data_IF_742550615713
#
_entry.id   IF_742550615713
#
_cell.length_a   1.000
_cell.length_b   1.000
_cell.length_c   1.000
_cell.angle_alpha   90.00
_cell.angle_beta   90.00
_cell.angle_gamma   90.00
#
_symmetry.space_group_name_H-M   'P 1'
#
loop_
_entity.id
_entity.type
_entity.pdbx_description
1 polymer ?
#
# COMPACT_ATOMS: atom_id res chain seq x y z
N UNK A 1 21.49 11.17 17.25
CA UNK A 1 21.78 11.69 15.81
C UNK A 1 21.05 10.40 14.92
N UNK A 2 20.71 10.56 14.02
CA UNK A 2 20.13 9.47 13.43
C UNK A 2 21.08 8.04 12.76
N UNK A 3 20.60 7.60 12.22
CA UNK A 3 21.27 6.63 11.43
C UNK A 3 21.33 6.33 9.98
N UNK A 4 22.04 5.58 9.27
CA UNK A 4 21.86 5.20 7.85
C UNK A 4 20.10 4.74 7.37
N UNK A 5 19.63 3.91 8.47
CA UNK A 5 18.77 3.11 7.97
C UNK A 5 17.52 4.17 8.15
N UNK A 6 17.46 4.94 9.07
CA UNK A 6 16.40 5.87 9.64
C UNK A 6 15.89 6.86 8.46
N UNK A 7 17.26 7.45 8.42
CA UNK A 7 17.64 8.66 7.16
C UNK A 7 16.87 8.05 5.96
N UNK A 8 17.57 6.93 5.67
CA UNK A 8 16.68 6.30 4.36
C UNK A 8 15.55 6.21 4.39
N UNK A 9 15.10 5.21 5.41
CA UNK A 9 13.57 5.56 5.53
C UNK A 9 12.34 6.44 5.50
N UNK A 10 12.76 7.69 5.85
CA UNK A 10 12.19 8.71 6.66
C UNK A 10 12.72 9.40 5.38
N UNK A 11 13.24 9.55 4.61
CA UNK A 11 13.35 10.22 3.11
C UNK A 11 12.51 9.54 2.42
N UNK A 12 12.30 8.54 1.91
CA UNK A 12 11.61 7.75 1.35
C UNK A 12 10.27 8.04 2.02
N UNK A 13 9.59 8.16 2.62
CA UNK A 13 8.47 7.83 3.40
C UNK A 13 8.36 9.61 3.44
N UNK A 14 9.13 10.61 3.22
CA UNK A 14 8.29 11.94 3.07
C UNK A 14 8.16 12.52 1.45
N UNK A 15 9.40 11.93 0.89
CA UNK A 15 8.46 11.73 -0.91
C UNK A 15 7.55 10.82 -1.56
N UNK A 16 6.76 9.98 -0.87
CA UNK A 16 5.83 9.32 -1.00
C UNK A 16 4.94 9.80 -0.61
N UNK A 17 4.82 9.77 0.93
CA UNK A 17 3.63 10.21 1.56
C UNK A 17 3.83 11.36 2.61
N UNK A 18 4.60 12.88 2.64
CA UNK A 18 4.71 13.36 3.33
C UNK A 18 4.81 12.94 4.99
N UNK A 19 5.53 11.64 5.03
CA UNK A 19 5.72 11.51 6.63
C UNK A 19 6.78 11.80 7.29
N UNK A 20 7.00 12.44 8.06
CA UNK A 20 8.25 12.72 8.27
C UNK A 20 8.84 12.43 9.79
N UNK A 21 8.33 11.70 10.96
CA UNK A 21 8.17 10.84 11.41
C UNK A 21 8.11 9.63 11.31
N UNK A 22 8.65 8.84 12.03
CA UNK A 22 8.76 7.04 11.97
C UNK A 22 8.00 6.95 12.71
N UNK A 23 6.88 5.96 11.68
CA UNK A 23 5.39 5.43 12.77
C UNK A 23 6.04 4.19 13.56
N UNK A 24 4.83 4.41 14.72
CA UNK A 24 5.05 3.20 15.77
C UNK A 24 5.12 1.84 14.88
N UNK A 25 5.63 0.70 15.72
CA UNK A 25 6.16 -0.52 15.16
C UNK A 25 4.58 -1.12 15.57
N UNK A 26 3.20 -0.78 15.94
CA UNK A 26 2.09 -1.36 15.66
C UNK A 26 1.34 -0.85 14.58
N UNK A 27 1.60 0.16 14.08
CA UNK A 27 1.04 0.88 12.97
C UNK A 27 1.71 0.10 11.61
N UNK A 28 2.78 -0.05 11.24
CA UNK A 28 3.33 -1.05 10.80
C UNK A 28 3.04 -2.39 10.53
N UNK A 29 2.58 -3.16 11.47
CA UNK A 29 1.37 -4.85 11.43
C UNK A 29 -0.07 -3.98 10.66
N UNK A 30 -0.66 -3.19 11.54
CA UNK A 30 -2.32 -2.99 10.92
C UNK A 30 -2.14 -2.42 9.41
N UNK A 31 -1.08 -1.16 8.74
CA UNK A 31 -0.96 -1.01 7.42
C UNK A 31 -0.54 -2.18 6.83
N UNK A 32 0.44 -3.37 6.85
CA UNK A 32 0.80 -4.33 6.08
C UNK A 32 -0.63 -5.21 6.14
N UNK A 33 -1.00 -5.82 6.68
CA UNK A 33 -2.52 -6.36 6.90
C UNK A 33 -3.60 -5.54 6.00
N UNK A 34 -4.03 -4.56 6.55
CA UNK A 34 -4.91 -3.99 6.06
C UNK A 34 -4.62 -3.65 4.40
N UNK A 35 -3.45 -3.05 3.95
CA UNK A 35 -2.97 -3.63 2.89
C UNK A 35 -3.13 -4.79 1.96
N UNK A 36 -2.31 -5.66 2.57
CA UNK A 36 -3.10 -6.98 1.76
C UNK A 36 -4.70 -7.65 2.15
N UNK A 37 -5.39 -7.37 2.78
CA UNK A 37 -6.69 -7.62 2.65
C UNK A 37 -7.48 -6.84 1.58
N UNK A 38 -6.78 -5.27 1.64
CA UNK A 38 -7.37 -4.92 0.30
C UNK A 38 -7.23 -5.44 -1.03
N UNK A 39 -5.59 -6.01 -1.31
CA UNK A 39 -5.51 -6.44 -2.43
C UNK A 39 -5.86 -7.63 -2.21
N UNK A 40 -6.26 -8.80 -1.61
CA UNK A 40 -6.52 -9.75 -1.77
C UNK A 40 -8.04 -9.77 -2.75
N UNK A 41 -8.76 -9.00 -2.97
CA UNK A 41 -9.96 -8.12 -3.33
C UNK A 41 -10.84 -9.42 -3.98
N UNK A 42 -9.95 -10.15 -5.31
CA UNK A 42 -10.73 -11.59 -5.90
C UNK A 42 -10.68 -12.50 -5.41
N UNK A 43 -10.41 -12.75 -4.16
CA UNK A 43 -10.24 -13.87 -3.13
C UNK A 43 -8.29 -14.75 -2.91
N UNK A 44 -7.83 -14.17 -3.71
CA UNK A 44 -6.38 -14.40 -3.82
C UNK A 44 -5.33 -13.62 -4.24
N UNK A 45 -4.17 -13.56 -3.05
CA UNK A 45 -3.42 -12.41 -3.10
C UNK A 45 -2.16 -13.12 -4.37
N UNK A 46 -2.32 -12.95 -5.97
CA UNK A 46 -1.32 -13.56 -6.59
C UNK A 46 0.39 -13.44 -6.36
N UNK A 47 0.84 -14.14 -6.63
CA UNK A 47 2.57 -14.64 -6.58
C UNK A 47 3.08 -12.90 -6.45
N UNK A 48 2.47 -12.23 -8.10
CA UNK A 48 2.92 -10.98 -8.29
C UNK A 48 3.29 -9.88 -7.40
N UNK A 49 1.37 -9.68 -6.71
CA UNK A 49 1.00 -8.35 -6.06
C UNK A 49 2.09 -8.76 -4.73
N UNK A 50 1.97 -9.90 -4.51
CA UNK A 50 2.53 -10.91 -2.90
C UNK A 50 4.43 -10.04 -2.81
N UNK A 51 5.21 -10.18 -3.99
CA UNK A 51 6.31 -10.03 -4.40
C UNK A 51 6.70 -8.60 -4.21
N UNK A 52 5.76 -7.86 -4.95
CA UNK A 52 5.43 -6.33 -4.92
C UNK A 52 5.87 -6.28 -3.77
N UNK A 53 4.90 -6.40 -2.42
CA UNK A 53 4.45 -6.07 -1.50
C UNK A 53 5.56 -6.18 -0.36
N UNK A 54 6.22 -7.82 -0.52
CA UNK A 54 7.39 -8.04 0.06
C UNK A 54 8.46 -7.08 -0.35
N UNK A 55 8.70 -6.53 -1.22
CA UNK A 55 9.72 -5.29 -2.19
C UNK A 55 9.73 -4.15 -1.13
N UNK A 56 8.15 -3.66 -1.32
CA UNK A 56 7.97 -2.05 -0.83
C UNK A 56 8.34 -2.47 0.59
N UNK A 57 7.82 -3.72 1.23
CA UNK A 57 8.57 -3.70 2.88
C UNK A 57 9.13 -4.07 3.26
N UNK A 58 10.38 -4.32 2.17
CA UNK A 58 11.96 -4.42 2.27
C UNK A 58 12.43 -3.03 2.78
N UNK A 59 11.78 -2.20 1.19
CA UNK A 59 12.63 -1.02 0.88
C UNK A 59 12.27 0.19 1.96
N UNK A 60 11.22 -0.09 2.98
CA UNK A 60 10.34 1.03 3.62
C UNK A 60 11.22 -0.05 5.20
N UNK A 61 12.33 -0.68 4.89
CA UNK A 61 12.90 -1.27 6.47
C UNK A 61 11.90 -1.22 7.19
N UNK A 62 10.36 -2.25 7.28
CA UNK A 62 9.68 -2.95 7.94
C UNK A 62 9.69 -4.34 8.34
N UNK A 63 10.44 -4.74 8.81
CA UNK A 63 10.99 -5.94 8.79
C UNK A 63 9.34 -7.05 9.52
N UNK A 64 8.62 -6.29 10.19
CA UNK A 64 7.72 -7.32 10.73
C UNK A 64 6.57 -7.30 9.52
N UNK A 65 6.53 -6.12 9.00
CA UNK A 65 5.77 -5.90 7.60
C UNK A 65 6.15 -7.02 6.16
N UNK A 66 7.77 -6.98 6.34
CA UNK A 66 7.92 -8.13 5.38
C UNK A 66 8.13 -9.49 5.90
N UNK A 67 7.91 -9.98 6.93
CA UNK A 67 7.78 -11.32 7.31
C UNK A 67 6.12 -11.50 7.08
N UNK A 68 5.25 -10.53 7.43
CA UNK A 68 3.82 -11.04 7.33
C UNK A 68 3.45 -10.84 5.60
N UNK A 69 4.33 -9.75 5.08
CA UNK A 69 3.85 -9.96 3.57
C UNK A 69 4.17 -11.20 2.89
N UNK A 70 4.63 -12.14 3.58
CA UNK A 70 5.67 -13.12 2.46
C UNK A 70 4.17 -14.01 2.86
N UNK A 71 3.78 -14.29 4.02
CA UNK A 71 2.70 -15.30 4.67
C UNK A 71 1.26 -15.31 5.01
N UNK A 72 0.96 -13.70 4.91
CA UNK A 72 -0.45 -13.47 5.96
C UNK A 72 -1.55 -13.19 4.45
N UNK A 73 -1.97 -14.15 5.07
CA UNK A 73 -3.87 -14.75 4.02
C UNK A 73 -4.83 -13.91 3.85
N UNK A 74 -4.64 -12.78 4.36
CA UNK A 74 -5.28 -11.08 4.08
C UNK A 74 -7.11 -11.78 4.61
N UNK A 75 -7.34 -12.56 5.68
CA UNK A 75 -8.58 -12.80 6.06
C UNK A 75 -9.20 -12.51 7.03
N UNK A 76 -8.56 -11.80 7.51
CA UNK A 76 -8.98 -10.62 9.23
C UNK A 76 -10.00 -9.85 8.41
N UNK A 77 -10.82 -9.19 9.59
CA UNK A 77 -11.51 -8.04 9.30
C UNK A 77 -10.64 -6.88 9.35
N UNK A 78 -10.68 -6.12 8.46
CA UNK A 78 -10.48 -5.05 8.13
C UNK A 78 -10.43 -3.65 9.00
N UNK A 79 -11.52 -3.87 9.94
CA UNK A 79 -11.54 -3.01 10.99
C UNK A 79 -11.51 -3.17 12.51
N UNK A 80 -10.91 -4.67 12.44
CA UNK A 80 -10.22 -5.40 13.69
C UNK A 80 -8.78 -5.22 13.92
N UNK A 81 -8.12 -5.28 12.32
CA UNK A 81 -7.09 -4.94 12.16
C UNK A 81 -6.43 -3.24 12.90
N UNK A 82 -7.51 -2.32 11.97
CA UNK A 82 -7.49 -0.92 12.25
C UNK A 82 -7.63 -0.32 13.99
N UNK A 83 -7.97 -1.51 14.53
CA UNK A 83 -8.70 -0.60 16.14
C UNK A 83 -7.40 -0.31 17.20
N UNK A 84 -6.54 -1.04 16.82
CA UNK A 84 -5.35 -0.67 17.57
C UNK A 84 -4.46 0.74 17.53
N UNK A 85 -4.45 0.95 16.02
CA UNK A 85 -3.60 2.00 14.87
C UNK A 85 -4.15 3.19 14.52
N UNK A 86 -3.98 4.26 15.65
CA UNK A 86 -4.96 5.63 15.13
C UNK A 86 -4.42 6.15 13.99
N UNK A 87 -2.91 6.32 13.95
CA UNK A 87 -2.46 6.44 12.65
C UNK A 87 -2.77 6.17 11.32
N UNK A 88 -2.75 4.82 11.29
CA UNK A 88 -3.34 3.95 10.24
C UNK A 88 -5.08 3.88 10.14
N UNK A 89 -5.29 4.23 10.99
CA UNK A 89 -7.20 4.24 11.16
C UNK A 89 -7.27 5.61 10.58
N UNK A 90 -6.22 6.79 10.57
CA UNK A 90 -6.67 8.11 10.74
C UNK A 90 -6.97 8.18 8.93
N UNK A 91 -7.48 9.43 8.65
CA UNK A 91 -8.04 9.60 6.90
C UNK A 91 -7.18 9.48 5.81
N UNK A 92 -5.73 9.78 6.66
CA UNK A 92 -4.62 10.00 5.52
C UNK A 92 -4.03 8.60 5.60
N UNK A 93 -3.88 7.81 6.75
CA UNK A 93 -3.77 6.46 7.11
C UNK A 93 -4.48 5.32 5.82
N UNK A 94 -6.04 5.61 5.80
CA UNK A 94 -7.19 4.72 4.50
C UNK A 94 -6.67 5.26 3.46
N UNK A 95 -6.07 6.62 3.57
CA UNK A 95 -6.23 6.80 2.11
C UNK A 95 -4.45 6.06 1.58
N UNK A 96 -3.20 5.98 2.11
CA UNK A 96 -2.56 5.58 1.74
C UNK A 96 -2.63 3.94 1.87
N UNK A 97 -3.65 3.49 2.75
CA UNK A 97 -3.80 1.76 2.34
C UNK A 97 -4.73 1.49 1.00
N UNK A 98 -5.35 2.03 0.57
CA UNK A 98 -5.67 2.47 -1.12
C UNK A 98 -5.20 2.22 -1.69
N UNK A 99 -4.20 3.46 -2.39
CA UNK A 99 -2.97 3.96 -2.64
C UNK A 99 -2.14 2.57 -2.92
N UNK A 100 -1.55 2.30 -2.00
CA UNK A 100 -0.28 1.16 -2.00
C UNK A 100 -1.35 -0.21 -2.32
N UNK A 101 -2.55 -0.39 -2.26
CA UNK A 101 -3.32 -1.57 -2.69
C UNK A 101 -3.39 -1.79 -4.26
N UNK A 102 -4.08 -0.39 -4.43
CA UNK A 102 -4.11 -0.57 -5.71
C UNK A 102 -2.12 -0.46 -6.79
N UNK A 103 -1.79 0.06 -6.21
CA UNK A 103 0.06 -0.15 -6.59
C UNK A 103 0.45 -1.60 -6.25
N UNK A 104 -0.35 -2.07 -5.55
CA UNK A 104 -0.04 -3.52 -5.22
C UNK A 104 -0.39 -4.54 -6.17
N UNK A 105 -1.92 -3.97 -6.51
CA UNK A 105 -2.71 -5.13 -7.70
C UNK A 105 -2.26 -5.08 -9.03
N UNK A 106 -1.77 -3.60 -9.30
CA UNK A 106 -1.16 -3.32 -10.66
C UNK A 106 0.45 -3.62 -11.13
N UNK A 107 0.65 -4.43 -9.88
CA UNK A 107 2.08 -5.06 -10.37
C UNK A 107 2.29 -5.61 -11.83
N UNK A 108 1.39 -6.84 -12.13
CA UNK A 108 1.34 -7.05 -13.21
C UNK A 108 1.22 -6.15 -14.52
N UNK A 109 1.25 -5.07 -14.26
CA UNK A 109 0.70 -4.30 -15.25
C UNK A 109 -0.88 -4.34 -15.98
N UNK A 110 -1.67 -4.94 -15.28
CA UNK A 110 -2.85 -4.46 -15.04
C UNK A 110 -3.69 -4.74 -13.68
N UNK A 111 -4.49 -3.81 -14.24
CA UNK A 111 -5.94 -3.38 -13.00
C UNK A 111 -6.84 -3.77 -13.72
N UNK A 112 -7.25 -4.79 -13.10
CA UNK A 112 -9.15 -5.13 -14.31
C UNK A 112 -10.10 -4.90 -13.30
N UNK A 113 -10.86 -4.84 -13.95
CA UNK A 113 -12.05 -4.43 -13.24
C UNK A 113 -13.15 -5.10 -12.02
N UNK A 114 -12.14 -6.45 -11.62
CA UNK A 114 -12.95 -7.00 -10.68
C UNK A 114 -11.81 -6.61 -9.49
N UNK A 115 -11.04 -6.36 -9.68
CA UNK A 115 -9.86 -5.66 -8.49
C UNK A 115 -10.54 -4.18 -8.26
N UNK A 116 -10.59 -3.43 -9.23
CA UNK A 116 -11.23 -2.44 -9.08
C UNK A 116 -12.23 -2.38 -8.18
N UNK A 117 -13.32 -2.68 -8.26
CA UNK A 117 -14.77 -3.46 -7.82
C UNK A 117 -14.85 -3.81 -6.27
N UNK A 118 -13.31 -4.62 -6.07
CA UNK A 118 -13.13 -4.70 -4.67
C UNK A 118 -12.70 -3.84 -4.23
N UNK A 119 -11.55 -3.35 -4.66
CA UNK A 119 -11.28 -2.02 -3.72
C UNK A 119 -11.87 -0.87 -3.32
N UNK A 120 -13.17 -0.30 -4.26
CA UNK A 120 -13.85 0.39 -4.15
C UNK A 120 -14.71 -0.16 -3.10
N UNK A 121 -15.07 -1.53 -2.96
CA UNK A 121 -15.83 -2.46 -1.66
C UNK A 121 -15.28 -2.40 -0.12
N UNK A 122 -13.45 -2.77 -0.26
CA UNK A 122 -12.70 -2.10 0.62
C UNK A 122 -12.73 -0.76 1.38
N UNK A 123 -12.55 0.20 0.11
CA UNK A 123 -12.76 1.50 0.47
C UNK A 123 -13.80 2.17 1.34
N UNK A 124 -15.26 1.71 1.03
CA UNK A 124 -16.45 1.78 1.49
C UNK A 124 -16.41 1.18 3.22
N UNK A 125 -15.80 0.13 3.26
CA UNK A 125 -15.27 0.00 4.83
C UNK A 125 -14.90 0.74 5.27
N UNK A 126 -13.62 1.38 4.90
CA UNK A 126 -12.58 2.68 5.46
C UNK A 126 -13.03 3.80 5.75
N UNK A 127 -14.42 3.57 4.87
CA UNK A 127 -15.34 5.19 5.36
C UNK A 127 -14.58 6.54 3.87
N UNK A 128 -14.05 5.78 2.82
CA UNK A 128 -13.94 6.65 1.73
C UNK A 128 -14.79 6.67 0.58
N UNK A 129 -15.01 7.51 0.56
CA UNK A 129 -16.31 8.12 -0.64
C UNK A 129 -15.56 7.78 -2.31
N UNK A 130 -16.71 6.88 -3.22
CA UNK A 130 -16.05 6.03 -4.44
C UNK A 130 -15.47 7.46 -5.45
N UNK A 131 -15.91 8.37 -5.16
CA UNK A 131 -15.34 9.51 -6.36
C UNK A 131 -13.95 9.39 -5.78
N UNK A 132 -13.24 9.64 -4.42
CA UNK A 132 -12.42 10.00 -4.12
C UNK A 132 -11.29 8.34 -4.27
N UNK A 133 -11.87 7.39 -4.57
CA UNK A 133 -11.45 5.70 -4.35
C UNK A 133 -10.60 6.45 -6.45
N UNK A 134 -11.87 6.43 -7.31
CA UNK A 134 -11.65 6.63 -8.68
C UNK A 134 -10.08 7.64 -8.87
N UNK A 135 -10.01 8.93 -7.85
CA UNK A 135 -9.05 9.67 -8.22
C UNK A 135 -7.54 9.23 -7.72
N UNK A 136 -7.54 8.21 -6.75
CA UNK A 136 -6.35 7.14 -6.35
C UNK A 136 -6.03 6.29 -7.61
N UNK A 137 -7.29 5.50 -8.26
CA UNK A 137 -7.23 4.93 -8.93
C UNK A 137 -6.30 5.59 -10.37
N UNK A 138 -7.05 6.52 -10.63
CA UNK A 138 -6.03 7.72 -11.45
C UNK A 138 -5.04 7.82 -11.55
N UNK A 139 -4.82 8.16 -10.57
CA UNK A 139 -3.52 8.55 -9.85
C UNK A 139 -2.16 7.73 -10.17
N UNK A 140 -2.87 6.42 -9.67
CA UNK A 140 -2.33 5.02 -9.66
C UNK A 140 -1.89 5.32 -11.20
N UNK A 141 -3.07 5.13 -12.48
CA UNK A 141 -2.39 5.11 -13.35
C UNK A 141 -1.65 5.89 -14.35
N UNK A 142 -1.40 7.44 -14.27
CA UNK A 142 -0.30 8.15 -14.50
C UNK A 142 0.74 8.55 -13.89
N UNK A 143 0.95 7.60 -12.77
CA UNK A 143 2.33 7.18 -11.90
C UNK A 143 3.06 6.19 -12.88
N UNK A 144 2.05 5.24 -12.86
CA UNK A 144 2.61 4.19 -13.92
C UNK A 144 2.92 4.35 -15.06
N UNK A 145 2.14 5.60 -15.72
CA UNK A 145 2.67 5.91 -17.05
C UNK A 145 4.12 6.90 -16.78
N UNK A 146 3.81 7.58 -16.28
CA UNK A 146 5.18 8.45 -16.15
C UNK A 146 6.23 7.66 -15.44
N UNK A 147 6.11 6.66 -14.82
CA UNK A 147 7.31 5.60 -14.62
C UNK A 147 7.97 5.03 -15.74
N UNK A 148 6.77 4.51 -16.69
CA UNK A 148 7.62 4.26 -17.91
C UNK A 148 8.02 4.90 -18.99
N UNK A 149 7.64 6.15 -18.75
CA UNK A 149 8.02 7.38 -19.60
C UNK A 149 9.71 7.69 -19.03
N UNK A 150 9.57 8.12 -17.62
CA UNK A 150 11.03 8.08 -16.86
C UNK A 150 11.98 6.93 -17.40
N UNK A 151 11.89 5.64 -17.22
CA UNK A 151 12.55 4.67 -17.68
C UNK A 151 12.92 4.76 -19.09
N UNK A 152 12.13 5.16 -19.66
CA UNK A 152 12.25 4.85 -21.62
C UNK A 152 13.64 5.64 -21.43
N UNK A 153 13.04 7.10 -21.18
CA UNK A 153 14.40 8.57 -21.06
C UNK A 153 16.08 8.02 -20.46
N UNK A 154 15.99 7.10 -19.58
CA UNK A 154 16.85 6.94 -18.61
C UNK A 154 17.82 5.80 -18.98
N UNK A 155 17.41 4.68 -20.11
CA UNK A 155 17.99 3.81 -20.34
C UNK A 155 18.50 3.61 -21.86
N UNK A 156 18.93 5.17 -22.05
CA UNK A 156 20.03 4.94 -23.24
C UNK A 156 21.77 4.97 -22.74
#
# INVERSE_FOLDING_TARGET
MSDIKTDATLWMMDELYGIKEPPPDQDSEAFTKAVLICSKGDGTISPEERAWFVGCSAAYQNPKGYELAKIYAGDDGLQEVLAGSSNVASRKGRLIIIYVAIQACSADAAYHPGEQQKIRQMAAQLGIEESVVQEIEQLCMEEAQMRKKRLALLSD
#
